data_IF_293417652844
#
_entry.id   IF_293417652844
#
_cell.length_a   1.000
_cell.length_b   1.000
_cell.length_c   1.000
_cell.angle_alpha   90.00
_cell.angle_beta   90.00
_cell.angle_gamma   90.00
#
_symmetry.space_group_name_H-M   'P 1'
#
loop_
_entity.id
_entity.type
_entity.pdbx_description
1 polymer ?
#
# COMPACT_ATOMS: atom_id res chain seq x y z
N UNK A 1 -19.13 8.53 1.83
CA UNK A 1 -18.48 7.49 1.93
C UNK A 1 -18.98 6.51 0.84
N UNK A 2 -18.01 5.32 -0.29
CA UNK A 2 -18.37 5.01 -1.38
C UNK A 2 -18.00 3.83 -1.26
N UNK A 3 -18.33 2.43 -1.98
CA UNK A 3 -17.76 0.87 -1.71
C UNK A 3 -16.45 1.29 -2.33
N UNK A 4 -15.56 0.11 -1.52
CA UNK A 4 -14.43 0.01 -1.97
C UNK A 4 -14.08 -0.46 -3.77
N UNK A 5 -15.38 -1.13 -4.49
CA UNK A 5 -15.01 -1.30 -5.32
C UNK A 5 -15.26 -0.13 -7.08
N UNK A 6 -15.42 1.24 -5.97
CA UNK A 6 -15.43 2.53 -6.93
C UNK A 6 -14.49 3.13 -6.19
N UNK A 7 -13.66 2.64 -5.50
CA UNK A 7 -12.49 3.72 -5.45
C UNK A 7 -11.33 3.30 -5.64
N UNK A 8 -10.90 4.17 -7.01
CA UNK A 8 -9.98 3.76 -7.70
C UNK A 8 -8.13 3.30 -6.66
N UNK A 9 -7.95 2.14 -6.98
CA UNK A 9 -6.86 1.56 -6.41
C UNK A 9 -5.23 3.11 -6.38
N UNK A 10 -4.49 3.07 -5.86
CA UNK A 10 -3.80 4.59 -5.10
C UNK A 10 -4.00 5.45 -4.43
N UNK A 11 -5.45 5.28 -4.37
CA UNK A 11 -6.67 6.69 -4.00
C UNK A 11 -6.12 6.07 -2.11
N UNK A 12 -6.07 7.57 -1.37
CA UNK A 12 -5.58 7.46 -0.24
C UNK A 12 -6.83 7.83 0.40
N UNK A 13 -7.32 7.02 1.97
CA UNK A 13 -8.57 6.98 2.27
C UNK A 13 -8.72 6.76 3.87
N UNK A 14 -9.79 7.48 4.42
CA UNK A 14 -9.40 6.93 5.95
C UNK A 14 -10.86 5.50 6.18
N UNK A 15 -10.00 4.87 6.90
CA UNK A 15 -10.65 4.01 7.43
C UNK A 15 -10.52 3.11 9.05
N UNK A 16 -11.15 2.82 9.27
CA UNK A 16 -11.01 2.11 10.81
C UNK A 16 -10.38 0.77 11.09
N UNK A 17 -8.93 0.49 11.55
CA UNK A 17 -7.96 -0.53 11.46
C UNK A 17 -7.84 -0.42 12.72
N UNK A 18 -8.04 -1.41 13.86
CA UNK A 18 -8.03 -1.85 14.98
C UNK A 18 -8.14 -0.98 16.07
N UNK A 19 -9.72 -0.06 15.86
CA UNK A 19 -10.41 1.01 16.22
C UNK A 19 -9.97 2.40 16.35
N UNK A 20 -9.08 2.74 15.18
CA UNK A 20 -8.42 3.76 15.35
C UNK A 20 -8.65 4.18 13.38
N UNK A 21 -9.28 5.22 13.38
CA UNK A 21 -9.27 6.23 12.09
C UNK A 21 -8.16 6.31 11.55
N UNK A 22 -7.63 5.75 10.52
CA UNK A 22 -5.83 5.53 10.12
C UNK A 22 -6.34 6.03 8.48
N UNK A 23 -5.38 7.05 8.09
CA UNK A 23 -4.93 7.02 6.82
C UNK A 23 -4.65 6.03 5.91
N UNK A 24 -4.87 5.50 4.92
CA UNK A 24 -4.87 3.80 3.95
C UNK A 24 -4.66 4.45 3.12
N UNK A 25 -3.44 3.15 2.05
CA UNK A 25 -3.74 3.29 0.54
C UNK A 25 -4.75 2.07 0.44
N UNK A 26 -5.43 2.08 -0.81
CA UNK A 26 -6.66 1.75 -1.29
C UNK A 26 -5.85 0.82 -2.53
N UNK A 27 -5.82 -0.21 -2.44
CA UNK A 27 -4.58 -1.33 -2.76
C UNK A 27 -5.79 -2.84 -3.73
N UNK A 28 -5.01 -3.12 -4.89
CA UNK A 28 -6.14 -4.17 -5.33
C UNK A 28 -5.36 -5.04 -5.85
N UNK A 29 -5.35 -6.22 -5.94
CA UNK A 29 -4.94 -7.89 -6.61
C UNK A 29 -5.63 -7.99 -7.47
N UNK A 30 -5.27 -7.59 -8.93
CA UNK A 30 -6.06 -8.66 -10.17
C UNK A 30 -5.46 -9.86 -10.00
N UNK A 31 -6.85 -11.02 -9.47
CA UNK A 31 -7.47 -12.00 -10.48
C UNK A 31 -7.36 -13.09 -11.74
N UNK A 32 -7.88 -13.66 -11.58
CA UNK A 32 -8.10 -14.06 -13.03
C UNK A 32 -9.42 -13.97 -13.37
N UNK A 33 -10.25 -13.82 -12.27
CA UNK A 33 -11.37 -13.83 -12.76
C UNK A 33 -12.33 -12.62 -11.63
N UNK A 34 -11.30 -12.10 -10.91
CA UNK A 34 -11.99 -10.77 -9.94
C UNK A 34 -10.75 -10.61 -9.07
N UNK A 35 -11.12 -9.30 -8.83
CA UNK A 35 -10.10 -8.43 -8.09
C UNK A 35 -10.54 -8.45 -6.64
N UNK A 36 -9.60 -8.50 -5.88
CA UNK A 36 -9.00 -8.81 -4.62
C UNK A 36 -9.04 -6.96 -4.15
N UNK A 37 -9.62 -6.61 -3.15
CA UNK A 37 -9.42 -5.39 -2.30
C UNK A 37 -8.91 -5.11 -1.27
N UNK A 38 -8.09 -4.17 -0.85
CA UNK A 38 -7.04 -4.24 0.23
C UNK A 38 -7.14 -2.76 0.52
N UNK A 39 -6.31 -2.85 2.05
CA UNK A 39 -5.56 -1.23 2.31
C UNK A 39 -4.79 -2.08 2.90
N UNK A 40 -3.88 -0.71 3.63
CA UNK A 40 -2.46 -0.67 3.74
C UNK A 40 -2.80 0.28 4.73
N UNK A 41 -2.37 0.61 5.88
CA UNK A 41 -2.83 1.13 6.88
C UNK A 41 -1.07 2.26 6.88
N UNK A 42 -1.27 3.25 6.48
CA UNK A 42 -0.05 4.18 6.18
C UNK A 42 0.05 4.84 7.85
N UNK A 43 1.11 4.28 8.94
CA UNK A 43 0.99 5.07 9.47
C UNK A 43 2.50 5.19 10.20
N UNK A 44 2.86 6.33 10.07
CA UNK A 44 4.55 7.16 10.11
C UNK A 44 5.13 6.07 11.04
N UNK A 45 6.78 5.75 11.14
CA UNK A 45 7.58 4.57 11.92
C UNK A 45 7.08 3.38 11.70
N UNK A 46 6.06 2.91 10.87
CA UNK A 46 5.29 1.57 11.05
C UNK A 46 6.08 0.34 10.04
N UNK A 47 6.68 -0.39 10.77
CA UNK A 47 7.53 -1.87 10.01
C UNK A 47 7.02 -3.02 9.83
N UNK A 48 5.40 -2.91 10.45
CA UNK A 48 4.87 -4.38 9.93
C UNK A 48 3.51 -4.53 9.53
N UNK A 49 4.14 -3.10 8.10
CA UNK A 49 3.01 -2.70 7.36
C UNK A 49 2.59 -4.60 6.34
N UNK A 50 1.05 -4.55 6.42
CA UNK A 50 0.52 -5.60 5.58
C UNK A 50 -0.58 -5.19 5.13
N UNK A 51 -0.71 -6.20 4.05
CA UNK A 51 -2.30 -5.85 3.11
C UNK A 51 -3.84 -6.34 4.27
N UNK A 52 -4.68 -5.55 4.09
CA UNK A 52 -5.22 -5.74 5.19
C UNK A 52 -6.79 -6.23 3.87
N UNK A 53 -7.37 -7.04 3.88
CA UNK A 53 -8.34 -7.55 2.90
C UNK A 53 -9.69 -6.95 3.18
N UNK A 54 -10.36 -6.43 2.25
CA UNK A 54 -11.74 -5.67 2.75
C UNK A 54 -12.66 -6.08 1.48
N UNK A 55 -14.05 -6.27 1.89
CA UNK A 55 -14.97 -6.67 1.04
C UNK A 55 -15.31 -5.60 0.15
N UNK A 56 -15.36 -5.75 -1.31
CA UNK A 56 -15.58 -4.65 -1.79
C UNK A 56 -16.81 -3.71 -1.80
N UNK A 57 -17.85 -4.24 -1.51
CA UNK A 57 -18.93 -3.24 -0.66
C UNK A 57 -18.24 -1.99 0.82
N UNK A 58 -17.23 -2.79 1.12
CA UNK A 58 -16.88 -1.67 2.73
C UNK A 58 -16.48 -0.45 2.03
N UNK A 59 -17.33 0.39 2.90
CA UNK A 59 -17.84 1.91 2.90
C UNK A 59 -16.51 2.54 3.02
N UNK A 60 -15.80 3.11 2.54
CA UNK A 60 -14.59 3.88 2.45
C UNK A 60 -14.71 5.53 2.20
N UNK A 61 -14.05 6.41 2.97
CA UNK A 61 -14.06 7.73 2.85
C UNK A 61 -12.93 8.17 1.80
N UNK A 62 -12.51 8.87 1.14
CA UNK A 62 -11.76 9.10 0.22
C UNK A 62 -10.83 10.13 0.99
N UNK A 63 -9.94 10.58 1.42
CA UNK A 63 -8.98 11.27 1.87
C UNK A 63 -8.63 12.50 0.89
N UNK A 64 -9.42 13.73 0.76
CA UNK A 64 -9.06 14.51 0.03
C UNK A 64 -8.03 15.36 0.33
N UNK A 65 -6.94 15.94 -0.84
CA UNK A 65 -6.10 16.98 -0.77
C UNK A 65 -4.58 15.85 0.03
N UNK A 66 -4.88 14.61 0.82
CA UNK A 66 -4.08 13.95 1.03
C UNK A 66 -3.23 12.89 0.02
N UNK A 67 -1.63 13.32 0.87
CA UNK A 67 -0.54 12.47 -0.60
C UNK A 67 0.58 12.07 0.02
N UNK A 68 1.14 10.80 -0.30
CA UNK A 68 2.50 10.03 -0.23
C UNK A 68 3.11 10.85 -0.80
N UNK A 69 4.10 11.44 0.22
CA UNK A 69 5.29 12.49 -0.60
C UNK A 69 6.50 11.68 -0.32
N UNK A 70 7.54 11.52 -1.53
CA UNK A 70 8.32 9.87 -1.82
C UNK A 70 9.72 11.39 -1.79
N UNK A 71 10.80 10.66 -0.88
CA UNK A 71 11.90 11.51 -0.71
C UNK A 71 12.83 11.38 -1.03
N UNK A 72 14.26 11.36 -0.64
CA UNK A 72 15.55 10.72 -1.47
C UNK A 72 15.87 9.43 -1.32
N UNK A 73 16.50 9.07 -2.56
CA UNK A 73 16.67 7.36 -2.60
C UNK A 73 18.05 7.27 -1.52
N UNK A 74 18.31 6.34 -0.94
CA UNK A 74 19.25 5.92 -0.33
C UNK A 74 19.47 4.27 -0.37
N UNK A 75 20.69 3.66 0.03
CA UNK A 75 21.15 2.26 -0.71
C UNK A 75 20.91 1.59 0.62
N UNK A 76 20.51 -0.09 0.13
CA UNK A 76 20.17 -0.75 0.99
C UNK A 76 19.39 -1.88 0.42
N UNK A 77 18.65 -2.61 1.39
CA UNK A 77 17.90 -3.81 0.84
C UNK A 77 16.38 -3.59 1.35
N UNK A 78 15.13 -3.52 0.71
CA UNK A 78 13.96 -3.21 1.15
C UNK A 78 13.49 -4.37 2.44
N UNK A 79 12.91 -3.49 3.65
CA UNK A 79 12.05 -4.73 3.98
C UNK A 79 10.82 -4.23 4.05
N UNK A 80 9.88 -4.80 5.26
CA UNK A 80 8.34 -4.76 5.12
C UNK A 80 8.48 -3.35 5.57
N UNK A 81 7.54 -2.15 4.97
CA UNK A 81 7.38 -0.83 5.67
C UNK A 81 8.33 -0.06 5.04
N UNK A 82 9.40 -0.74 4.11
CA UNK A 82 10.16 -0.04 2.97
C UNK A 82 9.63 1.02 1.83
N UNK A 83 9.76 1.99 1.03
CA UNK A 83 9.65 1.93 0.01
C UNK A 83 10.97 1.97 -0.73
N UNK A 84 10.77 1.04 -2.02
CA UNK A 84 12.24 1.52 -3.25
C UNK A 84 11.86 1.55 -4.50
N UNK A 85 12.74 2.00 -5.45
CA UNK A 85 12.92 2.66 -6.25
C UNK A 85 13.26 1.12 -7.54
N UNK A 86 12.35 1.10 -8.48
CA UNK A 86 12.88 0.15 -9.74
C UNK A 86 12.91 0.92 -11.05
N UNK A 87 13.84 0.47 -12.24
CA UNK A 87 13.16 1.26 -13.43
C UNK A 87 11.58 1.44 -13.45
N UNK A 88 10.98 0.66 -12.90
CA UNK A 88 9.78 0.33 -13.39
C UNK A 88 8.51 1.29 -12.42
N UNK A 89 9.24 1.93 -11.58
CA UNK A 89 8.15 2.44 -10.49
C UNK A 89 8.83 2.66 -9.02
N UNK A 90 8.32 3.01 -8.25
CA UNK A 90 8.38 3.22 -6.66
C UNK A 90 7.77 2.08 -5.74
N UNK A 91 7.86 1.02 -5.04
CA UNK A 91 7.23 -0.42 -4.36
C UNK A 91 7.29 0.13 -3.10
N UNK A 92 5.97 -0.24 -2.61
CA UNK A 92 6.10 -0.30 -0.59
C UNK A 92 6.15 -1.97 -0.95
N UNK A 93 7.08 -2.60 0.29
CA UNK A 93 7.07 -4.02 0.64
C UNK A 93 6.17 -4.08 1.63
N UNK A 94 5.36 -5.00 1.50
CA UNK A 94 4.63 -5.19 2.81
C UNK A 94 4.39 -6.75 3.23
N UNK A 95 3.73 -7.43 4.23
CA UNK A 95 2.98 -8.50 4.19
C UNK A 95 2.11 -8.98 3.72
N UNK A 96 2.35 -9.99 3.02
CA UNK A 96 0.85 -10.16 2.04
C UNK A 96 -0.21 -10.91 2.72
N UNK A 97 -0.09 -12.02 3.90
CA UNK A 97 -1.02 -12.09 4.30
C UNK A 97 -0.97 -12.79 5.97
N UNK A 98 -1.31 -12.14 6.79
CA UNK A 98 -0.77 -12.42 8.28
C UNK A 98 -0.95 -13.91 9.17
N UNK A 99 -1.37 -14.66 7.72
CA UNK A 99 -1.56 -16.17 8.27
C UNK A 99 -1.36 -16.94 7.83
N UNK A 100 -0.50 -16.83 6.55
CA UNK A 100 0.50 -17.48 5.60
C UNK A 100 1.53 -17.58 5.74
N UNK A 101 2.66 -18.43 5.49
CA UNK A 101 4.01 -18.33 5.36
C UNK A 101 4.82 -17.71 4.82
N UNK A 102 4.97 -16.49 6.18
CA UNK A 102 6.43 -15.21 5.51
C UNK A 102 6.23 -14.68 3.78
N UNK A 103 5.33 -14.55 2.99
CA UNK A 103 4.73 -14.11 2.20
C UNK A 103 5.16 -12.52 1.64
N UNK A 104 5.82 -11.61 1.57
CA UNK A 104 5.36 -10.56 0.51
C UNK A 104 5.15 -10.14 -0.15
N UNK A 105 3.83 -8.48 -0.04
CA UNK A 105 3.31 -7.94 -1.40
C UNK A 105 4.22 -6.68 -1.53
N UNK A 106 4.41 -6.75 -2.90
CA UNK A 106 5.08 -5.54 -3.84
C UNK A 106 3.80 -4.63 -3.89
N UNK A 107 3.70 -3.16 -3.62
CA UNK A 107 2.33 -2.39 -3.81
C UNK A 107 3.08 -0.83 -4.96
N UNK A 108 2.81 -1.10 -6.03
CA UNK A 108 3.24 0.23 -6.74
C UNK A 108 2.21 1.36 -5.69
N UNK A 109 3.20 2.47 -5.71
CA UNK A 109 2.94 3.72 -5.11
C UNK A 109 1.93 4.71 -5.61
N UNK A 110 1.92 4.11 -7.36
CA UNK A 110 1.20 5.39 -8.35
C UNK A 110 0.47 4.61 -8.61
N UNK A 111 -0.01 3.23 -8.43
CA UNK A 111 -1.18 2.83 -9.38
C UNK A 111 -1.81 1.96 -7.83
N UNK A 112 -1.45 1.78 -6.86
CA UNK A 112 -2.08 1.10 -5.64
C UNK A 112 -1.91 -0.56 -6.54
N UNK A 113 -1.19 -1.11 -7.44
CA UNK A 113 -1.75 -2.27 -8.01
C UNK A 113 -0.37 -3.39 -7.42
N UNK A 114 -0.90 -4.39 -6.41
CA UNK A 114 0.33 -5.47 -6.38
C UNK A 114 0.86 -6.01 -7.34
N UNK A 115 2.19 -6.20 -7.35
CA UNK A 115 3.43 -6.92 -8.16
C UNK A 115 3.87 -7.77 -7.61
N UNK A 116 3.94 -8.65 -8.97
CA UNK A 116 5.59 -9.97 -8.62
C UNK A 116 6.26 -9.08 -7.82
N UNK A 117 7.56 -9.99 -7.37
CA UNK A 117 8.85 -9.85 -6.57
C UNK A 117 9.33 -8.66 -7.65
N UNK A 118 9.46 -7.65 -6.64
CA UNK A 118 10.36 -6.64 -7.46
C UNK A 118 11.26 -6.42 -7.25
N UNK A 119 12.19 -6.69 -5.88
CA UNK A 119 13.26 -6.46 -5.00
C UNK A 119 14.52 -6.94 -5.54
N UNK A 120 14.44 -7.69 -6.73
CA UNK A 120 15.33 -8.14 -7.74
C UNK A 120 16.10 -7.31 -8.79
N UNK A 121 15.24 -5.67 -8.55
CA UNK A 121 15.62 -4.95 -9.82
C UNK A 121 15.40 -3.49 -8.70
N UNK A 122 16.09 -3.66 -7.03
CA UNK A 122 15.63 -2.43 -6.38
C UNK A 122 16.73 -1.45 -6.49
N UNK A 123 17.13 -0.35 -7.07
CA UNK A 123 17.68 0.69 -7.04
C UNK A 123 18.50 1.55 -5.96
N UNK A 124 17.63 1.72 -4.63
CA UNK A 124 17.72 1.70 -3.52
C UNK A 124 16.19 1.88 -2.65
N UNK A 125 16.21 2.33 -1.84
CA UNK A 125 15.25 2.79 -0.35
C UNK A 125 15.09 3.94 -0.49
N UNK A 126 13.76 4.26 -0.54
CA UNK A 126 12.59 5.78 -0.68
C UNK A 126 12.31 6.32 0.69
N UNK A 127 12.29 7.50 0.47
CA UNK A 127 11.56 7.48 1.95
C UNK A 127 10.48 8.03 1.81
N UNK A 128 9.53 7.77 2.59
CA UNK A 128 7.80 8.18 2.25
C UNK A 128 7.24 8.63 3.51
N UNK A 129 6.28 9.30 3.34
CA UNK A 129 5.48 10.13 4.16
C UNK A 129 4.43 10.09 3.83
N UNK A 130 3.49 10.20 4.82
CA UNK A 130 1.66 11.01 4.61
C UNK A 130 1.85 12.69 4.72
N UNK A 131 0.98 12.93 3.83
CA UNK A 131 0.40 14.23 4.34
C UNK A 131 -1.02 14.73 4.40
N UNK A 132 -1.42 14.23 6.01
CA UNK A 132 -2.60 15.02 5.27
C UNK A 132 -3.46 16.16 4.65
N UNK A 133 -4.51 15.87 3.73
CA UNK A 133 -4.86 17.14 3.41
C UNK A 133 -5.87 18.63 4.09
#
# INVERSE_FOLDING_TARGET
>A
MIPAHRVPPGSLVTATVDGRAVLCLKVERPGRDYINHYLVALTAGRRDLALIYIDPDTPLAVAEGAAIDLGEASGGYPDIGDAFATPSGTFLKLRDEPKAQKTFAYVDLATGLVRPRMERQAGGLVAWAVRAG
#
